data_IF_908118622501
#
_entry.id   IF_908118622501
#
_cell.length_a   1.000
_cell.length_b   1.000
_cell.length_c   1.000
_cell.angle_alpha   90.00
_cell.angle_beta   90.00
_cell.angle_gamma   90.00
#
_symmetry.space_group_name_H-M   'P 1'
#
loop_
_entity.id
_entity.type
_entity.pdbx_description
1 polymer ?
#
# COMPACT_ATOMS: atom_id res chain seq x y z
N UNK A 1 45.23 0.94 -23.31
CA UNK A 1 44.22 0.17 -22.69
C UNK A 1 43.73 0.67 -21.59
N UNK A 2 42.57 1.68 -21.32
CA UNK A 2 42.29 1.78 -20.03
C UNK A 2 41.47 0.50 -19.58
N UNK A 3 41.68 -0.06 -18.50
CA UNK A 3 40.81 -1.39 -18.07
C UNK A 3 39.72 -0.84 -17.05
N UNK A 4 38.34 -0.68 -17.28
CA UNK A 4 37.69 -0.97 -16.52
C UNK A 4 37.60 -1.48 -15.26
N UNK A 5 37.64 -0.52 -13.88
CA UNK A 5 37.45 -1.25 -13.19
C UNK A 5 36.27 -1.69 -12.14
N UNK A 6 36.12 -3.17 -12.04
CA UNK A 6 35.06 -3.33 -11.45
C UNK A 6 33.88 -2.66 -10.16
N UNK A 7 33.06 -2.47 -11.01
CA UNK A 7 32.00 -1.27 -10.05
C UNK A 7 31.57 -2.35 -9.03
N UNK A 8 32.18 -3.11 -7.36
CA UNK A 8 31.50 -3.74 -6.65
C UNK A 8 30.07 -2.56 -6.31
N UNK A 9 29.10 -2.95 -6.61
CA UNK A 9 27.31 -3.18 -5.81
C UNK A 9 27.59 -3.59 -5.06
N UNK A 10 27.25 -3.36 -3.63
CA UNK A 10 26.20 -3.95 -3.13
C UNK A 10 24.97 -3.74 -3.44
N UNK A 11 24.25 -4.93 -2.93
CA UNK A 11 23.07 -5.09 -3.15
C UNK A 11 22.11 -5.90 -2.14
N UNK A 12 20.74 -5.80 -1.97
CA UNK A 12 20.15 -7.25 -1.06
C UNK A 12 18.80 -7.13 -2.15
N UNK A 13 18.56 -8.65 -1.61
CA UNK A 13 17.63 -9.38 -1.86
C UNK A 13 16.29 -9.93 -1.11
N UNK A 14 15.39 -9.27 -0.96
CA UNK A 14 13.90 -9.58 -0.44
C UNK A 14 13.09 -10.51 -1.14
N UNK A 15 12.64 -11.12 -0.39
CA UNK A 15 11.05 -11.86 -1.03
C UNK A 15 10.15 -11.40 -0.43
N UNK A 16 9.43 -10.65 -1.00
CA UNK A 16 8.10 -9.97 -0.91
C UNK A 16 6.88 -9.74 -1.57
N UNK A 17 5.89 -9.60 -1.34
CA UNK A 17 4.30 -9.70 -2.10
C UNK A 17 4.44 -8.51 -2.89
N UNK A 18 4.24 -9.59 -4.43
CA UNK A 18 4.30 -8.05 -5.46
C UNK A 18 2.89 -7.91 -5.74
N UNK A 19 1.77 -8.77 -6.48
CA UNK A 19 0.65 -8.60 -6.58
C UNK A 19 0.14 -9.38 -5.41
N UNK A 20 -1.54 -8.85 -5.19
CA UNK A 20 -2.28 -8.45 -4.22
C UNK A 20 -3.55 -9.17 -4.63
N UNK A 21 -3.82 -9.98 -5.87
CA UNK A 21 -5.19 -10.23 -6.04
C UNK A 21 -6.17 -11.64 -5.48
N UNK A 22 -5.08 -12.74 -4.64
CA UNK A 22 -6.18 -13.48 -4.42
C UNK A 22 -5.28 -13.68 -2.82
N UNK A 23 -5.16 -12.27 -2.42
CA UNK A 23 -4.94 -12.22 -0.97
C UNK A 23 -5.72 -12.28 0.20
N UNK A 24 -6.51 -13.06 0.72
CA UNK A 24 -7.39 -13.18 1.68
C UNK A 24 -6.78 -13.10 3.53
N UNK A 25 -6.99 -12.16 4.06
CA UNK A 25 -6.51 -12.53 5.51
C UNK A 25 -7.47 -14.11 5.71
N UNK A 26 -6.18 -14.65 6.98
CA UNK A 26 -6.60 -16.00 7.69
C UNK A 26 -6.63 -17.39 6.44
N UNK A 27 -6.80 -17.04 5.25
CA UNK A 27 -6.67 -18.00 4.18
C UNK A 27 -4.98 -18.63 4.63
N UNK A 28 -3.98 -17.44 4.79
CA UNK A 28 -2.50 -18.30 4.68
C UNK A 28 -1.72 -17.69 5.92
N UNK A 29 -2.22 -18.13 6.85
CA UNK A 29 -1.77 -16.90 8.44
C UNK A 29 -0.06 -17.27 8.34
N UNK A 30 0.71 -17.89 7.85
CA UNK A 30 2.38 -17.54 7.62
C UNK A 30 2.40 -16.85 6.42
N UNK A 31 1.81 -16.29 5.26
CA UNK A 31 1.89 -15.59 4.84
C UNK A 31 1.42 -14.20 4.89
N UNK A 32 -0.10 -13.90 5.88
CA UNK A 32 -0.03 -12.97 6.71
C UNK A 32 0.94 -12.43 7.51
N UNK A 33 1.51 -13.36 8.48
CA UNK A 33 2.21 -13.04 9.92
C UNK A 33 3.58 -12.79 9.42
N UNK A 34 4.22 -13.06 8.27
CA UNK A 34 5.82 -12.80 7.77
C UNK A 34 5.72 -12.03 6.48
N UNK A 35 4.63 -11.50 5.57
CA UNK A 35 5.06 -10.93 4.96
C UNK A 35 3.43 -9.50 4.63
N UNK A 36 2.41 -10.27 5.06
CA UNK A 36 1.30 -9.07 4.77
C UNK A 36 1.44 -8.41 5.46
N UNK A 37 0.92 -8.53 7.05
CA UNK A 37 1.20 -7.38 8.21
C UNK A 37 2.37 -6.84 7.71
N UNK A 38 3.16 -7.27 7.78
CA UNK A 38 4.74 -6.38 7.49
C UNK A 38 4.52 -4.97 6.36
N UNK A 39 4.16 -5.23 5.17
CA UNK A 39 3.85 -4.86 3.86
C UNK A 39 2.88 -3.76 4.17
N UNK A 40 1.99 -4.29 4.73
CA UNK A 40 0.82 -3.35 4.94
C UNK A 40 0.75 -2.28 5.96
N UNK A 41 1.30 -2.75 7.27
CA UNK A 41 1.65 -1.81 8.32
C UNK A 41 2.52 -0.36 7.94
N UNK A 42 3.44 -0.39 6.85
CA UNK A 42 4.42 1.10 6.91
C UNK A 42 3.39 1.91 5.50
N UNK A 43 2.26 1.22 5.09
CA UNK A 43 1.40 2.08 4.12
C UNK A 43 0.13 2.51 4.59
N UNK A 44 0.09 1.90 5.75
CA UNK A 44 -0.86 2.84 6.73
C UNK A 44 -0.59 3.93 7.60
N UNK A 45 0.63 3.41 8.04
CA UNK A 45 1.28 4.24 9.11
C UNK A 45 1.72 5.76 8.29
N UNK A 46 1.95 5.58 6.73
CA UNK A 46 2.40 6.79 5.61
C UNK A 46 0.77 7.29 5.66
N UNK A 47 -0.26 6.96 6.03
CA UNK A 47 -1.55 7.69 5.38
C UNK A 47 -1.92 7.41 4.10
N UNK A 48 -1.70 6.41 3.55
CA UNK A 48 -1.84 6.18 2.46
C UNK A 48 -3.49 5.99 1.93
N UNK A 49 -4.12 5.74 3.12
CA UNK A 49 -5.30 4.75 3.39
C UNK A 49 -6.84 6.21 3.81
N UNK A 50 -8.12 6.29 3.37
CA UNK A 50 -8.91 7.03 4.01
C UNK A 50 -8.88 6.59 5.68
N UNK A 51 -8.72 6.73 6.80
CA UNK A 51 -8.53 6.44 7.62
C UNK A 51 -9.47 7.13 9.08
N UNK A 52 -10.45 6.92 9.51
CA UNK A 52 -11.48 7.36 10.33
C UNK A 52 -10.99 6.91 11.90
N UNK A 53 -10.90 8.16 13.00
CA UNK A 53 -10.58 8.57 13.84
C UNK A 53 -10.60 7.35 14.85
N UNK A 54 -11.74 6.46 14.75
CA UNK A 54 -12.28 5.22 15.66
C UNK A 54 -10.86 4.00 15.01
N UNK A 55 -11.28 3.71 13.86
CA UNK A 55 -10.30 2.85 12.69
C UNK A 55 -9.12 2.77 13.38
N UNK A 56 -8.26 4.50 13.69
CA UNK A 56 -6.96 4.75 14.15
C UNK A 56 -6.57 4.23 15.41
N UNK A 57 -7.63 4.54 16.06
CA UNK A 57 -7.72 4.06 17.35
C UNK A 57 -7.35 2.41 17.50
N UNK A 58 -8.41 1.74 17.04
CA UNK A 58 -8.51 0.37 17.08
C UNK A 58 -7.05 -0.66 16.45
N UNK A 59 -6.51 0.31 15.08
CA UNK A 59 -5.58 -0.09 14.55
C UNK A 59 -4.85 0.13 15.22
N UNK A 60 -4.35 1.30 15.89
CA UNK A 60 -3.06 1.41 16.66
C UNK A 60 -3.18 0.36 18.02
N UNK A 61 -4.22 0.06 18.66
CA UNK A 61 -4.24 -1.06 20.03
C UNK A 61 -3.39 -2.09 19.25
N UNK A 62 -3.92 -2.73 17.91
CA UNK A 62 -3.82 -3.72 17.34
C UNK A 62 -1.89 -3.80 16.71
N UNK A 63 -1.50 -2.99 15.87
CA UNK A 63 -0.44 -2.58 15.85
C UNK A 63 0.58 -3.18 17.01
N UNK A 64 -0.03 -2.51 18.41
CA UNK A 64 1.00 -2.36 20.07
C UNK A 64 0.33 -4.02 20.68
N UNK A 65 -0.17 -4.44 20.29
CA UNK A 65 -0.65 -5.61 20.34
C UNK A 65 0.88 -7.00 19.52
N UNK A 66 0.87 -7.09 18.48
CA UNK A 66 1.44 -7.41 17.43
C UNK A 66 2.77 -7.14 17.69
N UNK A 67 3.02 -5.85 18.34
CA UNK A 67 5.01 -5.82 18.50
C UNK A 67 5.02 -5.75 20.26
N UNK A 68 4.45 -5.69 21.20
CA UNK A 68 4.51 -5.90 22.35
C UNK A 68 4.06 -7.70 23.05
N UNK A 69 4.76 -8.15 23.89
CA UNK A 69 4.39 -9.84 23.77
C UNK A 69 3.51 -9.23 25.34
N UNK A 70 2.45 -8.58 25.19
CA UNK A 70 2.21 -7.96 26.73
C UNK A 70 2.44 -7.62 27.76
N UNK A 71 3.75 -7.09 27.12
CA UNK A 71 4.16 -6.20 28.59
C UNK A 71 3.84 -4.61 28.86
N UNK A 72 3.10 -3.92 29.75
CA UNK A 72 2.22 -3.00 29.71
C UNK A 72 3.11 -1.81 30.06
N UNK A 73 4.20 -1.74 30.20
CA UNK A 73 5.64 -0.84 30.36
C UNK A 73 6.10 -0.71 29.04
N UNK A 74 6.33 -1.78 28.01
CA UNK A 74 6.83 -1.52 26.67
C UNK A 74 5.49 -0.60 25.84
N UNK A 75 4.01 -1.18 26.06
CA UNK A 75 3.21 -0.59 25.65
C UNK A 75 3.07 0.92 25.60
N UNK A 76 3.28 1.07 27.17
CA UNK A 76 3.45 2.51 27.69
C UNK A 76 4.40 3.56 26.87
N UNK A 77 5.72 3.10 26.99
CA UNK A 77 6.76 3.44 26.55
C UNK A 77 6.51 4.06 24.70
N UNK A 78 6.13 3.04 24.27
CA UNK A 78 5.61 3.29 22.72
C UNK A 78 4.68 4.57 22.63
N UNK A 79 4.01 4.46 23.72
CA UNK A 79 2.58 5.45 23.01
C UNK A 79 3.25 6.92 24.22
N UNK A 80 3.79 6.71 24.91
CA UNK A 80 4.61 7.93 25.35
C UNK A 80 5.72 8.66 24.22
N UNK A 81 6.50 7.84 23.80
CA UNK A 81 7.74 8.50 22.69
C UNK A 81 7.35 8.63 21.42
N UNK A 82 6.38 7.84 20.84
CA UNK A 82 6.51 7.90 19.18
C UNK A 82 4.41 7.16 18.51
N UNK A 83 3.77 8.24 18.54
CA UNK A 83 3.21 8.16 18.03
C UNK A 83 3.20 7.71 16.87
N UNK A 84 4.04 8.35 15.79
CA UNK A 84 3.73 8.41 14.76
C UNK A 84 4.25 6.80 14.03
N UNK A 85 5.13 6.21 15.33
CA UNK A 85 4.82 4.22 14.62
C UNK A 85 3.56 3.85 14.64
N UNK A 86 2.67 4.00 15.38
CA UNK A 86 1.51 3.44 15.51
C UNK A 86 0.32 4.27 15.21
N UNK A 87 0.21 5.34 14.41
CA UNK A 87 -0.65 6.10 14.05
C UNK A 87 -0.42 6.69 12.70
N UNK A 88 -1.63 6.87 11.19
CA UNK A 88 -1.00 7.38 10.03
C UNK A 88 -0.78 8.91 10.40
N UNK A 89 0.46 9.46 9.76
CA UNK A 89 0.97 10.87 9.80
C UNK A 89 0.01 11.70 9.72
N UNK A 90 -0.93 11.24 9.57
CA UNK A 90 -1.81 12.71 8.16
C UNK A 90 -3.00 12.81 9.81
N UNK A 91 -3.39 11.52 10.63
CA UNK A 91 -4.38 11.74 11.20
C UNK A 91 -3.95 12.15 12.50
N UNK A 92 -2.58 12.46 12.94
CA UNK A 92 -2.16 12.50 14.30
C UNK A 92 -2.22 13.95 14.86
N UNK A 93 -2.33 14.64 13.74
CA UNK A 93 -3.21 16.13 14.46
C UNK A 93 -4.69 16.15 14.61
N UNK A 94 -5.08 15.27 14.29
CA UNK A 94 -7.14 14.94 14.41
C UNK A 94 -7.33 15.07 16.19
N UNK A 95 -6.04 14.83 17.06
CA UNK A 95 -6.76 14.64 18.56
C UNK A 95 -5.34 15.83 19.49
N UNK A 96 -5.09 16.23 20.47
CA UNK A 96 -4.08 16.31 21.34
C UNK A 96 -2.68 14.57 21.65
N UNK A 97 -2.00 15.09 21.78
CA UNK A 97 -1.15 13.87 22.34
C UNK A 97 -1.94 13.06 23.41
N UNK A 98 -2.35 13.62 24.25
CA UNK A 98 -2.62 12.97 25.65
C UNK A 98 -3.86 12.33 25.59
N UNK A 99 -4.61 12.77 24.68
CA UNK A 99 -6.31 12.11 23.86
C UNK A 99 -5.95 11.08 23.38
N UNK A 100 -5.04 10.50 22.18
CA UNK A 100 -4.42 9.87 21.38
C UNK A 100 -4.14 8.80 22.71
N UNK A 101 -3.20 9.01 23.26
CA UNK A 101 -2.56 8.06 24.32
C UNK A 101 -3.72 7.30 25.15
N UNK A 102 -4.62 8.18 25.85
CA UNK A 102 -5.87 7.61 26.48
C UNK A 102 -6.32 7.01 25.73
N UNK A 103 -6.96 7.10 24.95
CA UNK A 103 -7.87 6.48 23.88
C UNK A 103 -7.31 5.40 23.22
N UNK A 104 -5.98 5.08 22.94
CA UNK A 104 -5.69 4.18 21.99
C UNK A 104 -5.17 3.11 23.26
N UNK A 105 -4.67 3.67 24.78
CA UNK A 105 -4.45 2.67 25.78
C UNK A 105 -5.82 1.94 26.42
N UNK A 106 -6.75 2.63 26.44
CA UNK A 106 -8.43 2.14 26.73
C UNK A 106 -8.63 0.85 25.72
N UNK A 107 -8.30 1.19 24.16
CA UNK A 107 -8.54 0.28 23.28
C UNK A 107 -7.92 -0.61 23.46
N UNK A 108 -6.66 -0.23 23.36
CA UNK A 108 -5.46 -1.74 23.77
C UNK A 108 -5.58 -2.61 25.06
N UNK A 109 -6.43 -2.08 26.41
CA UNK A 109 -6.70 -2.99 27.37
C UNK A 109 -7.87 -3.91 26.87
N UNK A 110 -8.68 -3.50 26.37
CA UNK A 110 -10.14 -3.89 26.06
C UNK A 110 -9.87 -5.11 24.70
N UNK A 111 -8.83 -4.75 24.10
CA UNK A 111 -8.22 -5.75 22.89
C UNK A 111 -7.33 -6.33 23.51
N UNK A 112 -7.94 -7.78 23.90
CA UNK A 112 -7.35 -9.03 24.74
C UNK A 112 -6.97 -9.76 23.25
N UNK A 113 -6.01 -9.98 22.66
CA UNK A 113 -5.91 -11.28 21.52
C UNK A 113 -4.21 -11.13 21.77
N UNK A 114 -3.46 -12.78 21.34
CA UNK A 114 -2.57 -12.79 20.92
C UNK A 114 -1.47 -11.73 20.20
N UNK A 115 -0.59 -11.28 19.81
CA UNK A 115 0.28 -10.92 18.82
C UNK A 115 0.00 -11.67 17.79
N UNK A 116 0.01 -12.74 17.20
CA UNK A 116 -0.39 -13.46 15.97
C UNK A 116 -2.02 -12.95 15.33
N UNK A 117 -3.23 -12.94 16.60
CA UNK A 117 -4.31 -12.78 16.08
C UNK A 117 -4.34 -11.09 15.88
N UNK A 118 -3.77 -10.09 16.96
CA UNK A 118 -3.61 -8.82 16.25
C UNK A 118 -3.27 -8.48 14.91
N UNK A 119 -2.06 -9.32 14.21
CA UNK A 119 -1.93 -8.79 12.75
C UNK A 119 -2.60 -9.66 11.72
N UNK A 120 -3.87 -10.97 12.55
CA UNK A 120 -4.63 -11.13 11.34
C UNK A 120 -6.39 -10.35 11.50
N UNK A 121 -6.03 -9.51 12.58
CA UNK A 121 -7.32 -8.74 12.99
C UNK A 121 -6.89 -7.29 12.39
N UNK A 122 -5.74 -7.03 12.36
CA UNK A 122 -5.18 -5.52 11.76
C UNK A 122 -5.42 -6.02 9.69
N UNK A 123 -5.43 -6.75 9.41
CA UNK A 123 -5.10 -7.27 8.28
C UNK A 123 -6.78 -7.33 7.71
N UNK A 124 -7.75 -7.99 8.46
CA UNK A 124 -8.75 -7.94 8.59
C UNK A 124 -9.75 -6.95 8.36
N UNK A 125 -9.80 -5.68 9.44
CA UNK A 125 -10.23 -4.76 8.93
C UNK A 125 -9.78 -3.52 8.06
N UNK A 126 -8.03 -3.45 7.55
CA UNK A 126 -8.03 -3.10 6.27
C UNK A 126 -8.24 -3.71 4.51
N UNK A 127 -8.65 -5.15 4.81
CA UNK A 127 -8.71 -5.52 4.15
C UNK A 127 -10.44 -5.29 3.28
N UNK A 128 -10.84 -4.94 4.03
CA UNK A 128 -12.53 -3.92 3.32
C UNK A 128 -12.23 -2.31 2.65
N UNK A 129 -10.73 -1.82 2.85
CA UNK A 129 -10.52 -0.67 2.02
C UNK A 129 -9.88 -1.05 0.56
N UNK A 130 -10.72 -0.11 -0.03
CA UNK A 130 -10.58 -0.19 -1.80
C UNK A 130 -9.05 -0.31 -1.95
N UNK A 131 -7.81 0.23 -1.37
CA UNK A 131 -6.61 0.76 -1.34
C UNK A 131 -6.06 -0.28 -0.56
N UNK A 132 -6.29 -1.63 -0.29
CA UNK A 132 -5.60 -2.70 0.17
C UNK A 132 -4.87 -3.22 -0.22
N UNK A 133 -3.23 -3.70 -0.54
CA UNK A 133 -2.46 -4.20 -1.05
C UNK A 133 -2.20 -3.91 -2.11
N UNK A 134 -2.01 -2.30 -2.29
CA UNK A 134 -2.10 -1.38 -3.41
C UNK A 134 -0.18 -1.04 -2.97
N UNK A 135 0.84 -0.59 -4.01
CA UNK A 135 1.46 0.11 -3.79
C UNK A 135 1.08 1.50 -4.71
N UNK A 136 1.47 2.37 -4.14
CA UNK A 136 1.10 3.80 -3.64
C UNK A 136 2.65 4.70 -4.05
N UNK A 137 1.96 5.97 -5.10
CA UNK A 137 2.77 6.45 -5.81
C UNK A 137 2.47 7.96 -5.93
N UNK A 138 2.89 8.43 -4.80
CA UNK A 138 2.63 10.11 -4.82
C UNK A 138 3.39 10.91 -6.11
N UNK A 139 2.76 11.54 -7.01
CA UNK A 139 3.11 11.92 -8.43
C UNK A 139 2.51 13.49 -8.58
N UNK A 140 3.86 14.41 -9.30
CA UNK A 140 2.92 15.62 -9.97
C UNK A 140 2.24 15.27 -11.40
N UNK A 141 0.92 15.54 -11.67
CA UNK A 141 0.10 15.24 -12.89
C UNK A 141 0.54 16.92 -13.74
N UNK A 142 0.30 16.78 -14.85
CA UNK A 142 0.01 17.68 -16.01
C UNK A 142 -0.87 17.73 -16.35
N UNK A 143 -1.94 16.67 -16.68
CA UNK A 143 -2.87 17.17 -18.01
C UNK A 143 -4.11 17.18 -17.86
N UNK A 144 -4.55 16.93 -16.24
CA UNK A 144 -5.98 16.64 -15.65
C UNK A 144 -6.27 18.13 -15.03
N UNK A 145 -6.83 18.73 -15.33
CA UNK A 145 -7.09 20.13 -14.56
C UNK A 145 -8.21 19.86 -13.40
N UNK A 146 -9.37 18.67 -13.60
CA UNK A 146 -10.23 18.55 -12.50
C UNK A 146 -9.35 17.89 -11.45
N UNK A 147 -8.05 17.36 -11.27
CA UNK A 147 -7.79 16.38 -9.85
C UNK A 147 -6.54 17.83 -10.03
N UNK A 148 -6.13 18.01 -8.42
CA UNK A 148 -4.98 18.61 -7.72
C UNK A 148 -3.73 18.51 -8.67
N UNK A 149 -2.74 19.36 -8.57
CA UNK A 149 -1.65 18.88 -9.52
C UNK A 149 -1.02 17.90 -8.52
N UNK A 150 -1.10 17.78 -7.59
CA UNK A 150 -0.24 16.20 -6.55
C UNK A 150 -1.31 15.45 -6.38
N UNK A 151 -1.06 14.67 -6.75
CA UNK A 151 -2.07 13.31 -6.69
C UNK A 151 -1.30 11.75 -6.14
N UNK A 152 -2.06 11.10 -5.91
CA UNK A 152 -1.92 9.67 -5.29
C UNK A 152 -2.44 8.45 -6.34
N UNK A 153 -1.33 8.28 -6.81
CA UNK A 153 -1.69 6.80 -8.01
C UNK A 153 -1.54 5.42 -6.75
N UNK A 154 -2.68 4.51 -6.86
CA UNK A 154 -2.85 3.20 -5.71
C UNK A 154 -3.14 2.24 -7.10
N UNK A 155 -1.57 1.43 -7.39
CA UNK A 155 -2.22 0.34 -8.12
C UNK A 155 -2.36 -1.36 -7.36
N UNK A 156 -2.94 -1.53 -7.77
CA UNK A 156 -3.74 -2.54 -7.15
C UNK A 156 -4.79 -3.72 -7.97
N UNK A 157 -5.30 -5.00 -7.34
CA UNK A 157 -6.09 -5.75 -7.92
C UNK A 157 -7.19 -5.26 -8.42
N UNK A 158 -7.82 -4.00 -8.37
CA UNK A 158 -8.67 -3.37 -9.43
C UNK A 158 -8.27 -2.20 -10.20
N UNK A 159 -7.27 -1.86 -10.43
CA UNK A 159 -6.72 -1.45 -11.49
C UNK A 159 -5.27 -0.04 -11.36
N UNK A 160 -5.86 0.83 -11.26
CA UNK A 160 -5.36 2.08 -11.31
C UNK A 160 -6.44 2.72 -10.36
N UNK A 161 -5.96 3.44 -9.04
CA UNK A 161 -6.83 4.62 -8.37
C UNK A 161 -5.93 5.84 -8.31
N UNK A 162 -6.73 6.82 -8.88
CA UNK A 162 -6.30 8.27 -8.49
C UNK A 162 -7.24 9.17 -7.38
N UNK A 163 -6.29 9.22 -6.26
CA UNK A 163 -6.55 9.61 -4.84
C UNK A 163 -5.75 11.38 -4.31
N UNK A 164 -6.48 11.72 -4.08
CA UNK A 164 -6.40 13.12 -3.25
C UNK A 164 -5.95 13.28 -2.17
N UNK A 165 -4.46 13.54 -2.47
CA UNK A 165 -3.46 13.49 -1.27
C UNK A 165 -3.48 13.94 0.15
N UNK A 166 -4.76 14.95 -0.03
CA UNK A 166 -5.17 15.34 1.44
C UNK A 166 -6.43 14.39 2.34
N UNK A 167 -7.33 14.24 1.24
CA UNK A 167 -8.60 13.33 2.07
C UNK A 167 -8.89 12.46 2.15
N UNK A 168 -7.76 11.98 0.79
CA UNK A 168 -7.62 10.21 0.51
C UNK A 168 -9.28 9.95 0.39
N UNK A 169 -9.78 10.79 -0.57
CA UNK A 169 -11.22 10.26 -1.76
C UNK A 169 -10.46 9.77 -3.16
N UNK A 170 -11.32 8.91 -3.32
CA UNK A 170 -10.40 8.00 -4.86
C UNK A 170 -11.39 8.97 -5.70
N UNK A 171 -10.68 9.72 -6.59
CA UNK A 171 -11.49 10.92 -7.55
C UNK A 171 -11.71 10.17 -8.58
N UNK A 172 -10.54 8.95 -9.36
CA UNK A 172 -11.23 7.94 -9.99
C UNK A 172 -10.62 6.51 -10.14
N UNK A 173 -11.01 5.40 -10.44
CA UNK A 173 -10.54 4.49 -10.74
C UNK A 173 -10.67 3.51 -11.96
N UNK A 174 -9.52 3.29 -12.74
CA UNK A 174 -9.72 2.85 -13.92
C UNK A 174 -9.13 1.39 -13.71
N UNK A 175 -9.94 0.47 -14.30
CA UNK A 175 -9.82 -1.17 -14.14
C UNK A 175 -8.19 -1.51 -15.41
N UNK A 176 -8.22 -2.66 -15.30
CA UNK A 176 -7.06 -3.15 -16.50
C UNK A 176 -7.40 -3.10 -17.86
N UNK A 177 -8.91 -3.36 -17.82
CA UNK A 177 -9.27 -3.27 -19.47
C UNK A 177 -9.61 -2.24 -19.96
N UNK A 178 -9.45 -1.02 -19.42
CA UNK A 178 -9.45 0.05 -19.60
C UNK A 178 -8.50 0.85 -19.98
N UNK A 179 -7.17 0.25 -19.44
CA UNK A 179 -5.66 0.51 -19.42
C UNK A 179 -5.11 0.46 -21.28
N UNK A 180 -5.50 1.21 -21.90
CA UNK A 180 -5.31 0.93 -23.44
C UNK A 180 -3.35 1.12 -23.61
N UNK A 181 -2.55 1.64 -22.92
CA UNK A 181 -0.95 2.27 -23.24
C UNK A 181 -0.39 2.91 -22.05
N UNK A 182 0.97 2.40 -21.52
CA UNK A 182 1.48 3.15 -20.62
C UNK A 182 2.64 3.47 -21.34
N UNK A 183 3.59 4.33 -20.68
CA UNK A 183 5.33 4.15 -20.76
C UNK A 183 5.76 4.82 -19.71
N UNK A 184 7.10 4.25 -19.32
CA UNK A 184 8.20 4.84 -18.23
C UNK A 184 9.28 5.34 -19.01
N UNK A 185 9.67 7.07 -18.03
CA UNK A 185 10.93 7.21 -18.17
C UNK A 185 11.65 7.60 -17.34
N UNK A 186 12.52 8.08 -17.16
CA UNK A 186 13.66 8.01 -15.87
C UNK A 186 13.00 9.42 -14.99
N UNK A 187 12.00 10.10 -15.62
CA UNK A 187 11.81 11.39 -15.12
C UNK A 187 9.87 11.33 -15.36
N UNK A 188 9.28 10.59 -15.30
CA UNK A 188 7.70 10.81 -16.22
C UNK A 188 7.33 9.28 -16.16
N UNK A 189 6.23 9.06 -15.71
CA UNK A 189 5.33 7.84 -15.83
C UNK A 189 3.96 8.83 -17.08
N UNK A 190 3.56 7.89 -17.69
CA UNK A 190 2.22 8.26 -18.91
C UNK A 190 1.84 7.05 -19.04
N UNK A 191 0.11 7.43 -18.77
CA UNK A 191 -0.96 6.07 -18.98
C UNK A 191 -1.84 6.89 -19.64
N UNK A 192 -2.03 5.89 -20.41
CA UNK A 192 -3.29 6.55 -21.35
C UNK A 192 -4.70 5.40 -21.53
N UNK A 193 -5.85 6.31 -20.94
CA UNK A 193 -7.33 5.35 -20.30
C UNK A 193 -8.12 5.38 -21.46
N UNK A 194 -8.93 3.99 -21.79
CA UNK A 194 -10.00 4.55 -22.45
C UNK A 194 -9.88 3.82 -23.65
N UNK A 195 -10.50 3.74 -24.73
CA UNK A 195 -10.75 3.42 -26.02
C UNK A 195 -10.37 4.23 -27.09
N UNK A 196 -10.38 4.06 -28.60
CA UNK A 196 -10.19 5.09 -29.47
C UNK A 196 -11.09 5.95 -29.46
N UNK A 197 -12.66 6.53 -29.33
CA UNK A 197 -13.12 7.38 -29.36
C UNK A 197 -13.26 8.04 -27.54
N UNK A 198 -12.37 7.37 -26.45
CA UNK A 198 -12.23 8.39 -25.66
C UNK A 198 -11.27 8.13 -24.74
N UNK A 199 -10.23 8.85 -25.07
CA UNK A 199 -8.78 8.40 -24.78
C UNK A 199 -8.56 9.75 -23.35
N UNK A 200 -8.05 9.46 -22.45
CA UNK A 200 -7.78 10.27 -20.87
C UNK A 200 -6.08 9.55 -21.59
N UNK A 201 -5.32 11.11 -21.12
CA UNK A 201 -4.28 10.70 -20.94
C UNK A 201 -3.53 11.77 -19.36
N UNK A 202 -2.70 10.86 -18.66
CA UNK A 202 -2.15 11.15 -17.79
C UNK A 202 -0.83 10.96 -17.84
N UNK A 203 -0.38 12.00 -17.59
CA UNK A 203 0.85 12.41 -17.88
C UNK A 203 1.47 12.80 -16.17
N UNK A 204 2.46 11.88 -15.62
CA UNK A 204 2.85 12.21 -14.34
C UNK A 204 4.51 12.42 -13.88
N UNK A 205 4.84 13.14 -13.37
CA UNK A 205 6.41 13.46 -13.22
C UNK A 205 7.15 12.47 -12.00
N UNK A 206 7.34 11.61 -12.17
CA UNK A 206 8.10 10.68 -10.91
C UNK A 206 9.34 9.81 -11.32
N UNK A 207 10.39 9.79 -10.68
CA UNK A 207 11.20 9.20 -10.75
C UNK A 207 11.28 7.65 -10.41
N UNK A 208 9.99 7.22 -9.84
CA UNK A 208 9.29 5.29 -10.33
C UNK A 208 8.44 4.99 -10.98
N UNK A 209 8.81 5.88 -12.42
CA UNK A 209 7.83 5.36 -13.26
C UNK A 209 8.31 3.97 -13.70
N UNK A 210 9.42 2.89 -13.76
CA UNK A 210 9.74 1.70 -14.03
C UNK A 210 9.28 1.16 -13.50
N UNK A 211 9.25 1.47 -11.46
CA UNK A 211 7.97 0.32 -10.75
C UNK A 211 6.39 0.58 -11.23
N UNK A 212 6.11 1.69 -11.53
CA UNK A 212 4.89 2.32 -12.15
C UNK A 212 4.32 0.89 -13.02
N UNK A 213 5.43 0.71 -14.31
CA UNK A 213 5.75 0.11 -15.40
C UNK A 213 5.67 -1.54 -15.56
N UNK A 214 6.35 -1.75 -14.52
CA UNK A 214 6.45 -3.29 -14.32
C UNK A 214 5.39 -3.79 -13.43
N UNK A 215 4.29 -2.92 -12.54
CA UNK A 215 3.51 -3.76 -11.50
C UNK A 215 2.14 -3.46 -12.79
N UNK A 216 1.85 -2.42 -13.68
CA UNK A 216 1.04 -2.86 -14.74
C UNK A 216 1.04 -4.27 -15.48
N UNK A 217 2.53 -4.05 -15.94
CA UNK A 217 2.99 -4.95 -17.28
C UNK A 217 2.23 -6.25 -15.91
N UNK A 218 2.98 -6.94 -15.03
CA UNK A 218 2.32 -7.66 -13.82
C UNK A 218 1.26 -7.99 -13.85
N UNK A 219 0.04 -6.92 -13.45
CA UNK A 219 -0.78 -7.51 -13.15
C UNK A 219 -1.62 -7.42 -14.37
N UNK A 220 -1.58 -6.61 -15.52
CA UNK A 220 -2.09 -7.00 -17.05
C UNK A 220 -1.81 -8.74 -17.31
N UNK A 221 -0.60 -8.78 -17.26
CA UNK A 221 -0.32 -10.22 -17.78
C UNK A 221 -1.05 -11.29 -17.18
N UNK A 222 -0.73 -11.24 -15.49
CA UNK A 222 -1.81 -11.82 -14.18
C UNK A 222 -2.95 -11.95 -15.53
N UNK A 223 -4.03 -10.53 -15.58
CA UNK A 223 -5.25 -11.20 -15.57
C UNK A 223 -5.49 -11.26 -16.68
N UNK A 224 -4.98 -10.73 -17.90
CA UNK A 224 -5.13 -11.65 -19.16
C UNK A 224 -4.62 -13.22 -19.28
N UNK A 225 -4.03 -13.67 -18.78
CA UNK A 225 -3.18 -15.05 -18.25
C UNK A 225 -4.55 -15.59 -17.42
N UNK A 226 -5.49 -15.26 -16.32
CA UNK A 226 -6.45 -15.97 -15.71
C UNK A 226 -7.65 -15.87 -16.90
N UNK A 227 -7.72 -15.20 -17.70
CA UNK A 227 -8.73 -15.19 -18.87
C UNK A 227 -8.35 -15.93 -19.46
N UNK A 228 -7.14 -16.07 -19.81
CA UNK A 228 -6.90 -17.43 -20.79
C UNK A 228 -6.95 -18.63 -19.89
N UNK A 229 -6.59 -18.75 -18.74
CA UNK A 229 -6.86 -20.05 -18.10
C UNK A 229 -8.34 -20.46 -17.49
N UNK A 230 -9.29 -20.39 -18.42
CA UNK A 230 -10.21 -21.82 -18.49
C UNK A 230 -9.29 -22.15 -19.29
N UNK A 231 -8.33 -22.10 -19.67
CA UNK A 231 -7.11 -23.50 -19.74
C UNK A 231 -5.78 -22.87 -18.94
N UNK A 232 -5.52 -23.92 -17.94
CA UNK A 232 -4.76 -23.94 -17.24
C UNK A 232 -3.16 -23.29 -16.74
N UNK A 233 -2.71 -23.62 -15.25
CA UNK A 233 -1.40 -23.46 -15.52
C UNK A 233 -0.95 -22.02 -14.53
N UNK A 234 -0.46 -22.47 -12.78
CA UNK A 234 0.20 -21.47 -11.98
C UNK A 234 1.57 -20.93 -12.41
N UNK A 235 1.69 -19.66 -12.37
CA UNK A 235 2.97 -18.71 -12.41
C UNK A 235 3.32 -18.58 -10.96
N UNK A 236 4.99 -19.43 -10.56
CA UNK A 236 5.45 -18.34 -9.46
C UNK A 236 6.77 -17.71 -10.28
N UNK A 237 6.76 -16.30 -10.39
CA UNK A 237 8.03 -15.47 -10.47
C UNK A 237 8.96 -15.14 -9.55
N UNK A 238 9.74 -15.54 -8.93
CA UNK A 238 11.05 -15.08 -8.47
C UNK A 238 11.48 -14.28 -9.19
N UNK A 239 11.67 -12.80 -8.96
CA UNK A 239 12.18 -11.85 -9.67
C UNK A 239 13.53 -11.99 -8.58
N UNK A 240 14.93 -11.69 -9.16
CA UNK A 240 16.40 -11.73 -8.69
C UNK A 240 16.23 -10.16 -8.59
#
# INVERSE_FOLDING_TARGET
MLRATPVQAQYQVFFMKKLWVNTIPEKDPNADHIFHYHQEVPKYLKGYHKCSKQDAIKLSALILRARCEDKVADVQSAIQHNLKEILPIDIIKAASSSDWRKLILTEYRNTNVSSENAKTLFLKTIFKWPTFGSTFFEVKQTTESAYPEIIIIAINKRGVNIIHPQTKDILATHEYSELSNWSSGNTYFHLTIGNIMRKTKLLCETSQGYKMDDLLTSYTAYFRNEKRKGYCYKYLKCII
#
